data_IF_713727073110
#
_entry.id   IF_713727073110
#
_cell.length_a   1.000
_cell.length_b   1.000
_cell.length_c   1.000
_cell.angle_alpha   90.00
_cell.angle_beta   90.00
_cell.angle_gamma   90.00
#
_symmetry.space_group_name_H-M   'P 1'
#
loop_
_entity.id
_entity.type
_entity.pdbx_description
1 polymer ?
#
# COMPACT_ATOMS: atom_id res chain seq x y z
N UNK A 1 -1.93 21.99 -20.30
CA UNK A 1 -1.52 22.67 -19.05
C UNK A 1 -2.43 23.20 -18.34
N UNK A 2 -2.71 22.30 -17.16
CA UNK A 2 -3.66 22.31 -16.08
C UNK A 2 -3.10 22.79 -14.49
N UNK A 3 -1.48 23.28 -14.90
CA UNK A 3 -1.58 24.18 -13.61
C UNK A 3 -2.18 25.52 -12.92
N UNK A 4 -2.27 25.43 -11.34
CA UNK A 4 -3.31 26.57 -11.13
C UNK A 4 -2.25 26.95 -10.10
N UNK A 5 -1.62 28.78 -10.18
CA UNK A 5 -1.02 29.56 -9.74
C UNK A 5 -1.85 30.35 -9.35
N UNK A 6 -1.95 30.83 -7.85
CA UNK A 6 -2.71 31.86 -6.93
C UNK A 6 -1.67 32.86 -7.77
N UNK A 7 -3.35 34.05 -7.16
CA UNK A 7 -2.63 35.13 -8.01
C UNK A 7 -1.27 36.25 -7.13
N UNK A 8 -1.17 35.45 -5.91
CA UNK A 8 -0.28 36.35 -4.79
C UNK A 8 0.83 35.48 -5.02
N UNK A 9 0.80 34.47 -5.41
CA UNK A 9 2.44 33.83 -6.06
C UNK A 9 3.23 34.25 -6.70
N UNK A 10 4.58 34.38 -6.07
CA UNK A 10 5.78 35.08 -6.91
C UNK A 10 6.61 33.82 -7.75
N UNK A 11 6.78 34.46 -8.79
CA UNK A 11 7.36 33.29 -10.23
C UNK A 11 8.80 34.31 -10.50
N UNK A 12 10.05 33.99 -9.95
CA UNK A 12 11.03 34.07 -10.44
C UNK A 12 11.59 33.49 -11.43
N UNK A 13 12.25 34.52 -12.47
CA UNK A 13 12.88 33.72 -13.61
C UNK A 13 14.10 33.47 -13.40
N UNK A 14 15.09 32.30 -13.77
CA UNK A 14 14.43 31.09 -14.86
C UNK A 14 13.07 30.30 -13.87
N UNK A 15 12.15 29.96 -13.87
CA UNK A 15 11.95 29.04 -13.21
C UNK A 15 11.09 28.14 -14.58
N UNK A 16 10.46 26.55 -13.71
CA UNK A 16 10.00 25.78 -14.65
C UNK A 16 9.33 25.22 -13.81
N UNK A 17 7.49 25.20 -14.61
CA UNK A 17 6.82 24.33 -13.92
C UNK A 17 5.61 23.61 -15.02
N UNK A 18 5.93 22.49 -14.03
CA UNK A 18 5.16 20.72 -15.00
C UNK A 18 3.82 21.13 -15.29
N UNK A 19 3.58 19.74 -15.43
CA UNK A 19 1.37 19.65 -15.56
C UNK A 19 0.90 19.67 -14.30
N UNK A 20 -0.58 19.87 -13.78
CA UNK A 20 -1.00 20.51 -12.80
C UNK A 20 -0.37 20.31 -11.21
N UNK A 21 0.38 21.41 -11.27
CA UNK A 21 1.35 21.95 -10.58
C UNK A 21 0.21 22.58 -9.28
N UNK A 22 0.44 22.76 -8.69
CA UNK A 22 -0.79 23.76 -7.50
C UNK A 22 0.06 24.87 -6.64
N UNK A 23 0.51 25.43 -7.02
CA UNK A 23 1.05 26.68 -5.83
C UNK A 23 0.90 27.67 -5.35
N UNK A 24 0.66 27.63 -4.04
CA UNK A 24 -0.79 28.47 -2.96
C UNK A 24 -0.21 29.54 -2.97
N UNK A 25 -0.61 30.34 -2.17
CA UNK A 25 -0.09 31.85 -2.07
C UNK A 25 0.65 32.07 -1.23
N UNK A 26 1.53 33.18 -1.60
CA UNK A 26 2.52 33.96 -1.31
C UNK A 26 3.92 32.90 -1.64
N UNK A 27 3.59 31.63 -2.41
CA UNK A 27 4.61 31.05 -2.45
C UNK A 27 5.81 31.49 -3.34
N UNK A 28 6.61 31.17 -3.62
CA UNK A 28 8.19 32.22 -4.55
C UNK A 28 8.91 30.59 -4.81
N UNK A 29 8.91 30.88 -6.05
CA UNK A 29 9.00 29.85 -7.15
C UNK A 29 10.09 30.58 -8.23
N UNK A 30 11.66 30.20 -7.67
CA UNK A 30 12.72 30.67 -8.43
C UNK A 30 13.83 31.70 -7.37
N UNK A 31 15.13 31.40 -7.94
CA UNK A 31 15.07 31.57 -9.51
C UNK A 31 15.93 30.48 -9.08
N UNK A 32 15.86 29.41 -10.38
CA UNK A 32 16.66 28.37 -11.44
C UNK A 32 15.82 26.84 -10.72
N UNK A 33 14.38 27.38 -10.03
CA UNK A 33 13.21 26.16 -9.97
C UNK A 33 13.09 25.82 -10.90
N UNK A 34 12.71 24.41 -10.75
CA UNK A 34 12.37 23.27 -11.72
C UNK A 34 11.27 22.56 -10.74
N UNK A 35 10.03 22.96 -11.16
CA UNK A 35 8.76 21.99 -9.97
C UNK A 35 8.05 21.10 -11.27
N UNK A 36 8.43 20.13 -10.84
CA UNK A 36 7.97 18.73 -11.53
C UNK A 36 6.37 18.43 -11.54
N UNK A 37 5.82 17.22 -12.75
CA UNK A 37 4.61 17.52 -12.38
C UNK A 37 3.53 16.93 -11.33
N UNK A 38 1.96 17.39 -11.02
CA UNK A 38 1.64 17.09 -10.11
C UNK A 38 2.05 17.62 -8.69
N UNK A 39 3.15 18.41 -8.76
CA UNK A 39 3.59 18.89 -7.58
C UNK A 39 2.43 19.74 -6.83
N UNK A 40 2.52 19.69 -5.49
CA UNK A 40 2.28 20.84 -4.71
C UNK A 40 2.29 21.84 -3.57
N UNK A 41 3.07 23.00 -4.28
CA UNK A 41 3.43 23.89 -3.31
C UNK A 41 2.28 24.46 -2.48
N UNK A 42 2.67 24.55 -1.03
CA UNK A 42 1.69 25.17 0.09
C UNK A 42 1.80 26.61 -0.07
N UNK A 43 0.98 26.73 0.79
CA UNK A 43 1.16 28.79 1.32
C UNK A 43 2.92 29.20 1.79
N UNK A 44 3.23 30.38 1.31
CA UNK A 44 4.57 31.15 1.61
C UNK A 44 5.78 29.84 1.79
N UNK A 45 5.99 28.52 0.86
CA UNK A 45 6.54 27.80 0.46
C UNK A 45 7.53 28.64 -0.26
N UNK A 46 9.10 28.51 -0.53
CA UNK A 46 10.49 28.91 -1.15
C UNK A 46 10.71 27.93 -1.41
N UNK A 47 11.16 28.51 -3.03
CA UNK A 47 12.04 27.60 -3.73
C UNK A 47 13.03 28.30 -4.77
N UNK A 48 14.04 27.83 -4.24
CA UNK A 48 15.26 28.64 -5.24
C UNK A 48 16.73 27.29 -5.42
N UNK A 49 16.61 27.55 -6.58
CA UNK A 49 18.20 26.85 -7.23
C UNK A 49 17.82 24.98 -6.96
N UNK A 50 16.75 24.85 -7.30
CA UNK A 50 15.79 23.13 -6.30
C UNK A 50 15.25 23.07 -7.70
N UNK A 51 15.21 21.31 -7.46
CA UNK A 51 14.77 20.29 -8.15
C UNK A 51 13.40 19.88 -7.52
N UNK A 52 12.10 20.27 -7.30
CA UNK A 52 10.99 19.63 -7.27
C UNK A 52 10.60 18.45 -7.72
N UNK A 53 10.28 17.44 -7.23
CA UNK A 53 10.28 15.53 -8.07
C UNK A 53 8.57 15.67 -8.10
N UNK A 54 8.37 14.88 -9.15
CA UNK A 54 6.94 14.87 -9.44
C UNK A 54 6.04 14.10 -7.91
N UNK A 55 4.91 14.71 -8.22
CA UNK A 55 4.07 14.04 -6.91
C UNK A 55 4.24 14.64 -5.41
N UNK A 56 5.11 15.72 -5.41
CA UNK A 56 5.82 16.32 -4.38
C UNK A 56 4.93 17.06 -3.46
N UNK A 57 4.81 17.26 -2.70
CA UNK A 57 4.31 18.00 -1.35
C UNK A 57 4.90 18.57 -0.55
N UNK A 58 5.48 20.19 -0.97
CA UNK A 58 6.25 21.23 -0.44
C UNK A 58 5.22 21.97 0.81
N UNK A 59 5.53 21.75 1.82
CA UNK A 59 4.56 22.04 3.48
C UNK A 59 4.47 24.12 3.06
N UNK A 60 4.23 24.48 3.85
CA UNK A 60 3.78 26.21 4.25
C UNK A 60 5.33 26.35 4.82
N UNK A 61 5.48 27.36 4.80
CA UNK A 61 6.62 28.22 5.44
C UNK A 61 8.04 27.17 5.17
N UNK A 62 8.22 26.07 4.09
CA UNK A 62 9.29 25.05 3.86
C UNK A 62 10.09 25.99 2.53
N UNK A 63 11.44 25.99 3.57
CA UNK A 63 12.33 26.15 2.33
C UNK A 63 13.17 25.18 1.60
N UNK A 64 12.97 24.96 0.32
CA UNK A 64 14.31 24.29 -0.76
C UNK A 64 15.22 25.43 -1.64
N UNK A 65 16.40 24.73 -0.85
CA UNK A 65 17.41 25.72 -1.09
C UNK A 65 18.85 24.81 -2.03
N UNK A 66 19.27 24.67 -3.42
CA UNK A 66 20.12 23.89 -3.52
C UNK A 66 19.58 22.70 -3.51
N UNK A 67 18.71 21.92 -3.27
CA UNK A 67 18.20 20.45 -2.87
C UNK A 67 17.36 19.99 -3.88
N UNK A 68 17.31 18.62 -4.16
CA UNK A 68 16.63 17.86 -4.93
C UNK A 68 15.43 17.08 -3.96
N UNK A 69 14.01 17.96 -3.82
CA UNK A 69 13.19 17.37 -3.36
C UNK A 69 12.68 16.09 -3.96
N UNK A 70 12.24 14.87 -3.32
CA UNK A 70 11.47 14.06 -3.91
C UNK A 70 10.73 13.38 -2.90
N UNK A 71 9.01 13.44 -2.81
CA UNK A 71 8.45 12.74 -1.79
C UNK A 71 9.29 13.64 -0.02
N UNK A 72 9.41 12.64 0.39
CA UNK A 72 10.15 12.43 1.91
C UNK A 72 11.49 12.53 1.82
N UNK A 73 12.43 12.77 0.66
CA UNK A 73 13.30 13.21 0.60
C UNK A 73 14.34 13.95 -0.24
N UNK A 74 15.32 15.21 1.01
CA UNK A 74 15.97 15.72 0.11
C UNK A 74 17.56 15.41 -0.03
N UNK A 75 17.61 15.52 -1.17
CA UNK A 75 19.02 15.73 -1.70
C UNK A 75 19.86 16.85 -1.66
N UNK A 76 20.50 17.77 -0.84
CA UNK A 76 21.57 18.89 -0.88
C UNK A 76 22.65 18.48 -1.60
N UNK A 77 22.71 18.79 -2.96
CA UNK A 77 23.74 18.60 -3.67
C UNK A 77 25.45 19.48 -3.34
N UNK A 78 25.10 20.67 -2.82
CA UNK A 78 26.26 21.64 -2.40
C UNK A 78 26.59 20.71 -1.43
N UNK A 79 26.16 20.08 -0.50
CA UNK A 79 26.85 19.08 0.71
C UNK A 79 26.99 17.70 0.47
N UNK A 80 26.22 17.16 -0.36
CA UNK A 80 26.29 15.74 -0.45
C UNK A 80 25.50 14.78 0.54
N UNK A 81 24.48 15.75 1.46
CA UNK A 81 23.61 15.16 2.00
C UNK A 81 22.49 14.45 1.29
N UNK A 82 22.40 13.24 1.91
CA UNK A 82 20.81 12.54 1.16
C UNK A 82 19.93 13.19 3.05
N UNK A 83 19.03 13.88 3.66
CA UNK A 83 18.20 13.38 4.35
C UNK A 83 16.51 13.63 4.12
N UNK A 84 16.24 12.29 4.96
CA UNK A 84 15.11 11.32 4.96
C UNK A 84 13.86 12.15 6.03
N UNK A 85 12.83 13.56 5.26
CA UNK A 85 12.24 14.00 5.67
C UNK A 85 10.81 13.36 6.32
N UNK A 86 10.72 13.10 7.72
CA UNK A 86 9.70 12.18 7.99
C UNK A 86 8.39 12.59 8.75
N UNK A 87 8.28 14.34 8.50
CA UNK A 87 7.28 15.12 8.62
C UNK A 87 6.38 15.36 7.39
N UNK A 88 5.42 15.08 7.06
CA UNK A 88 4.21 14.87 6.06
C UNK A 88 4.09 16.37 5.75
N UNK A 89 3.94 17.14 6.84
CA UNK A 89 3.52 18.62 6.66
C UNK A 89 4.85 19.40 5.55
N UNK A 90 6.08 19.00 6.04
CA UNK A 90 7.38 19.85 5.09
C UNK A 90 7.87 19.14 3.75
N UNK A 91 7.51 18.12 4.05
CA UNK A 91 7.75 17.07 2.66
C UNK A 91 7.00 15.99 2.88
N UNK A 92 6.14 15.56 1.35
CA UNK A 92 5.44 14.04 1.49
C UNK A 92 4.94 13.87 -0.33
N UNK A 93 5.37 12.61 -0.26
CA UNK A 93 4.74 11.94 -1.67
C UNK A 93 3.05 12.43 -1.59
N UNK A 94 2.79 12.88 -2.71
CA UNK A 94 0.95 12.78 -3.29
C UNK A 94 1.12 11.53 -3.63
N UNK A 95 1.36 11.25 -4.37
CA UNK A 95 1.16 9.71 -4.90
C UNK A 95 0.99 8.56 -3.85
N UNK A 96 1.37 9.28 -2.45
CA UNK A 96 1.10 7.76 -0.92
C UNK A 96 -0.58 7.41 -0.48
N UNK A 97 -1.09 8.64 -1.74
CA UNK A 97 -2.47 8.64 -1.43
C UNK A 97 -3.39 7.79 -1.82
N UNK A 98 -2.36 6.75 -2.75
CA UNK A 98 -3.26 5.82 -3.52
C UNK A 98 -2.84 4.26 -3.00
N UNK A 99 -1.40 4.31 -2.22
CA UNK A 99 -1.55 3.09 -1.31
C UNK A 99 -2.27 3.39 0.11
N UNK A 100 -2.54 4.80 0.93
CA UNK A 100 -3.21 4.15 2.40
C UNK A 100 -4.61 4.11 2.10
N UNK A 101 -5.59 4.03 0.80
CA UNK A 101 -6.70 3.94 0.61
C UNK A 101 -7.79 2.63 0.50
N UNK A 102 -6.95 1.91 0.87
CA UNK A 102 -7.66 0.11 1.42
C UNK A 102 -7.87 -0.21 2.36
N UNK A 103 -7.42 0.22 3.32
CA UNK A 103 -7.31 -0.33 4.91
C UNK A 103 -9.04 -0.02 4.83
N UNK A 104 -10.10 -0.88 4.32
CA UNK A 104 -11.21 -1.11 4.95
C UNK A 104 -11.95 0.11 4.77
N UNK A 105 -12.93 0.36 3.30
CA UNK A 105 -14.37 1.46 3.58
C UNK A 105 -14.96 0.85 4.67
N UNK A 106 -16.08 1.43 5.62
CA UNK A 106 -16.67 0.92 6.52
C UNK A 106 -17.92 -0.30 5.91
N UNK A 107 -17.93 0.08 4.34
CA UNK A 107 -18.58 -1.06 4.10
C UNK A 107 -18.02 -2.60 3.79
N UNK A 108 -16.57 -2.33 3.53
CA UNK A 108 -16.20 -3.68 3.33
C UNK A 108 -15.91 -4.21 4.66
N UNK A 109 -15.43 -3.20 5.82
CA UNK A 109 -15.57 -4.08 6.92
C UNK A 109 -16.96 -4.52 7.84
N UNK A 110 -18.24 -3.79 7.62
CA UNK A 110 -19.04 -4.45 7.94
C UNK A 110 -19.74 -5.54 7.09
N UNK A 111 -19.18 -5.72 5.45
CA UNK A 111 -19.70 -7.00 4.66
C UNK A 111 -18.62 -8.26 5.68
N UNK A 112 -17.29 -7.83 6.21
CA UNK A 112 -16.28 -8.55 7.41
C UNK A 112 -17.13 -9.25 8.31
N UNK A 113 -18.25 -8.42 8.93
CA UNK A 113 -19.05 -8.70 9.96
C UNK A 113 -19.80 -9.75 9.53
N UNK A 114 -20.90 -9.26 8.75
CA UNK A 114 -21.52 -10.47 7.93
C UNK A 114 -21.42 -11.03 7.41
N UNK A 115 -20.08 -11.82 6.73
CA UNK A 115 -19.73 -13.18 6.19
C UNK A 115 -19.21 -13.73 7.66
N UNK A 116 -19.09 -13.07 8.55
CA UNK A 116 -18.12 -13.23 9.93
C UNK A 116 -19.27 -14.31 10.74
N UNK A 117 -20.34 -13.51 10.88
CA UNK A 117 -21.90 -13.86 11.57
C UNK A 117 -22.50 -15.08 10.76
N UNK A 118 -22.55 -14.79 9.80
CA UNK A 118 -23.43 -15.85 8.38
C UNK A 118 -22.88 -17.34 8.76
N UNK A 119 -20.98 -17.29 8.38
CA UNK A 119 -20.24 -18.31 8.68
C UNK A 119 -19.72 -18.70 10.17
N UNK A 120 -19.79 -17.99 10.87
CA UNK A 120 -19.61 -18.55 12.54
C UNK A 120 -19.92 -20.09 13.23
N UNK A 121 -21.18 -20.47 12.60
CA UNK A 121 -21.83 -21.93 13.02
C UNK A 121 -20.99 -22.72 12.26
N UNK A 122 -20.34 -22.88 10.93
CA UNK A 122 -19.29 -23.71 10.39
C UNK A 122 -17.71 -23.97 10.95
N UNK A 123 -17.55 -22.40 11.33
CA UNK A 123 -16.06 -22.09 12.15
C UNK A 123 -16.19 -22.88 13.36
N UNK A 124 -17.38 -22.48 14.41
CA UNK A 124 -17.69 -23.01 15.59
C UNK A 124 -17.55 -25.02 15.48
N UNK A 125 -18.19 -25.63 14.65
CA UNK A 125 -17.75 -26.64 14.17
C UNK A 125 -16.60 -27.02 13.88
N UNK A 126 -16.02 -26.62 12.59
CA UNK A 126 -14.80 -26.88 12.66
C UNK A 126 -13.73 -26.94 13.87
N UNK A 127 -13.69 -25.81 14.57
CA UNK A 127 -12.96 -25.33 15.75
C UNK A 127 -13.04 -27.10 16.93
N UNK A 128 -14.75 -27.15 16.88
CA UNK A 128 -14.86 -28.21 17.87
C UNK A 128 -14.63 -29.84 17.71
N UNK A 129 -14.58 -29.75 15.96
CA UNK A 129 -13.72 -31.25 15.33
C UNK A 129 -12.38 -31.48 15.45
N UNK A 130 -11.66 -30.15 15.20
CA UNK A 130 -10.70 -30.07 15.67
C UNK A 130 -10.14 -30.07 17.10
N UNK A 131 -10.58 -30.17 17.97
CA UNK A 131 -10.17 -30.37 19.70
C UNK A 131 -10.90 -31.56 20.01
N UNK A 132 -11.74 -32.27 19.56
CA UNK A 132 -11.97 -33.61 19.54
C UNK A 132 -11.18 -34.48 18.57
N UNK A 133 -9.99 -34.40 17.83
CA UNK A 133 -8.63 -35.03 17.54
C UNK A 133 -7.89 -34.37 18.13
N UNK A 134 -7.65 -33.59 19.44
CA UNK A 134 -6.79 -33.28 19.60
C UNK A 134 -5.79 -32.44 18.63
N UNK A 135 -5.59 -31.63 17.90
CA UNK A 135 -5.41 -31.33 16.79
C UNK A 135 -5.34 -29.70 17.37
N UNK A 136 -4.22 -28.90 16.95
CA UNK A 136 -4.53 -27.62 17.58
C UNK A 136 -5.32 -27.24 16.21
N UNK A 137 -6.66 -26.37 16.66
CA UNK A 137 -7.20 -25.80 15.35
C UNK A 137 -6.40 -24.91 14.80
N UNK A 138 -5.70 -23.57 15.27
CA UNK A 138 -5.40 -22.44 14.90
C UNK A 138 -3.75 -22.56 14.71
N UNK A 139 -2.85 -21.84 13.44
CA UNK A 139 -1.76 -22.00 13.70
C UNK A 139 -1.36 -20.35 13.50
N UNK A 140 -0.74 -19.66 14.61
CA UNK A 140 -0.26 -18.46 14.80
C UNK A 140 0.69 -18.18 13.67
N UNK A 141 0.98 -17.25 12.37
CA UNK A 141 1.26 -16.86 11.20
C UNK A 141 1.83 -15.61 11.56
N UNK A 142 2.85 -14.93 10.86
CA UNK A 142 3.21 -13.88 11.20
C UNK A 142 3.86 -13.22 9.83
N UNK A 143 3.58 -12.04 9.72
CA UNK A 143 3.67 -10.81 8.70
C UNK A 143 4.19 -9.34 8.71
N UNK A 144 4.20 -9.20 7.82
CA UNK A 144 5.54 -7.75 7.87
C UNK A 144 4.04 -6.92 7.01
N UNK A 145 4.07 -5.31 7.98
CA UNK A 145 3.11 -4.36 7.78
C UNK A 145 3.43 -3.96 6.20
N UNK A 146 2.85 -3.64 5.65
CA UNK A 146 3.02 -2.65 4.55
C UNK A 146 3.14 -1.13 5.37
N UNK A 147 4.44 -0.46 4.88
CA UNK A 147 4.75 0.24 5.02
C UNK A 147 5.96 0.97 5.75
N UNK A 148 6.55 0.03 6.40
CA UNK A 148 8.38 -0.20 6.90
C UNK A 148 8.86 0.29 6.21
N UNK A 149 9.16 0.62 5.02
CA UNK A 149 10.02 0.79 3.99
C UNK A 149 11.08 2.42 4.00
N UNK A 150 11.45 2.11 5.13
CA UNK A 150 12.63 3.07 5.55
C UNK A 150 13.57 2.28 5.72
N UNK A 151 15.14 3.14 5.71
CA UNK A 151 16.37 1.92 5.59
C UNK A 151 16.35 1.59 7.43
N UNK A 152 15.78 2.62 8.70
CA UNK A 152 16.03 2.24 9.73
C UNK A 152 14.57 2.04 10.42
N UNK A 153 13.36 1.73 9.83
CA UNK A 153 12.08 1.31 10.58
C UNK A 153 12.01 -0.40 11.03
N UNK A 154 11.92 -0.04 12.55
CA UNK A 154 11.75 -1.56 13.10
C UNK A 154 10.81 -2.25 12.29
N UNK A 155 10.93 -3.51 12.12
CA UNK A 155 9.82 -4.26 10.98
C UNK A 155 8.75 -4.47 11.94
N UNK A 156 7.77 -3.70 11.59
CA UNK A 156 6.37 -3.45 12.38
C UNK A 156 5.57 -4.83 11.99
N UNK A 157 5.98 -5.87 12.77
CA UNK A 157 5.17 -7.11 12.78
C UNK A 157 3.27 -7.32 12.81
N UNK A 158 2.77 -7.95 12.09
CA UNK A 158 1.29 -8.27 12.14
C UNK A 158 1.36 -9.84 12.31
N UNK A 159 0.88 -10.59 14.00
CA UNK A 159 0.38 -11.64 14.18
C UNK A 159 -1.17 -11.90 13.36
N UNK A 160 -1.26 -13.16 12.44
CA UNK A 160 -2.22 -13.50 11.95
C UNK A 160 -2.27 -14.99 12.30
N UNK A 161 -3.80 -15.83 11.74
CA UNK A 161 -3.98 -17.10 12.20
C UNK A 161 -4.54 -17.77 11.12
N UNK A 162 -4.20 -19.25 10.70
CA UNK A 162 -5.39 -19.74 9.88
C UNK A 162 -5.30 -21.26 10.75
N UNK A 163 -6.33 -22.20 10.25
CA UNK A 163 -7.21 -23.24 10.93
C UNK A 163 -6.36 -24.31 9.68
N UNK A 164 -5.85 -24.82 10.83
CA UNK A 164 -5.11 -25.96 9.96
C UNK A 164 -5.55 -27.50 9.97
N UNK A 165 -7.02 -27.82 10.16
CA UNK A 165 -7.41 -28.89 10.02
C UNK A 165 -9.02 -29.12 8.92
N UNK A 166 -8.59 -28.22 8.41
CA UNK A 166 -10.20 -27.80 7.61
C UNK A 166 -9.70 -27.51 6.28
N UNK A 167 -10.92 -27.75 5.10
CA UNK A 167 -10.59 -27.50 3.62
C UNK A 167 -10.28 -26.02 3.55
N UNK A 168 -9.59 -25.91 2.12
CA UNK A 168 -9.02 -24.29 1.62
C UNK A 168 -10.33 -23.38 1.80
N UNK A 169 -11.45 -23.48 2.22
CA UNK A 169 -11.87 -22.27 2.14
C UNK A 169 -12.21 -22.00 3.56
N UNK A 170 -12.30 -22.55 4.93
CA UNK A 170 -12.38 -21.87 6.14
C UNK A 170 -10.74 -22.19 6.50
N UNK A 171 -9.96 -22.49 5.88
CA UNK A 171 -8.25 -22.17 6.17
C UNK A 171 -8.18 -20.85 6.65
N UNK A 172 -8.62 -19.86 5.83
CA UNK A 172 -8.56 -18.18 6.05
C UNK A 172 -9.59 -17.49 6.71
N UNK A 173 -10.23 -18.35 7.10
CA UNK A 173 -11.35 -17.71 8.11
C UNK A 173 -11.33 -17.12 9.11
N UNK A 174 -10.12 -17.05 10.16
CA UNK A 174 -9.96 -16.26 11.33
C UNK A 174 -8.89 -15.27 10.41
N UNK A 175 -8.73 -14.95 9.36
CA UNK A 175 -8.37 -13.78 9.09
C UNK A 175 -9.20 -12.44 8.78
N UNK A 176 -10.51 -13.28 8.60
CA UNK A 176 -11.58 -12.11 8.26
C UNK A 176 -12.06 -11.17 9.70
N UNK A 177 -11.51 -12.27 10.88
CA UNK A 177 -11.08 -10.85 11.81
C UNK A 177 -10.34 -9.69 11.79
N UNK A 178 -8.66 -9.92 11.18
CA UNK A 178 -8.14 -8.44 10.57
C UNK A 178 -8.59 -7.99 9.60
N UNK A 179 -9.77 -8.67 9.02
CA UNK A 179 -10.38 -7.18 7.94
C UNK A 179 -11.42 -6.23 8.90
N UNK A 180 -12.12 -6.73 9.55
CA UNK A 180 -12.86 -6.36 10.35
C UNK A 180 -12.27 -5.16 11.23
N UNK A 181 -10.76 -5.80 11.72
CA UNK A 181 -10.22 -4.56 12.60
C UNK A 181 -9.29 -3.67 11.41
N UNK A 182 -10.06 -3.89 10.16
CA UNK A 182 -8.95 -2.91 9.30
C UNK A 182 -7.47 -3.26 8.92
N UNK A 183 -6.95 -4.27 9.82
CA UNK A 183 -5.72 -4.76 9.60
C UNK A 183 -5.31 -5.27 7.94
N UNK A 184 -6.19 -6.03 7.50
CA UNK A 184 -6.39 -6.55 6.11
C UNK A 184 -7.46 -5.82 5.09
N UNK A 185 -7.08 -6.46 3.86
CA UNK A 185 -8.35 -5.83 2.97
C UNK A 185 -9.03 -7.12 2.53
N UNK A 186 -10.02 -7.23 1.78
CA UNK A 186 -10.19 -8.02 1.03
C UNK A 186 -10.08 -8.46 -0.15
N UNK A 187 -9.27 -7.91 -0.89
CA UNK A 187 -8.32 -7.80 -1.90
C UNK A 187 -7.00 -7.44 -1.67
N UNK A 188 -6.20 -7.82 -1.94
CA UNK A 188 -4.53 -7.21 -1.52
C UNK A 188 -3.66 -8.51 -1.91
N UNK A 189 -2.40 -8.06 -1.56
CA UNK A 189 -0.90 -8.80 -1.69
C UNK A 189 -1.03 -10.28 -0.90
N UNK A 190 -0.50 -10.98 -1.08
CA UNK A 190 -0.39 -12.01 0.06
C UNK A 190 0.67 -11.56 1.11
N UNK A 191 0.02 -12.04 2.94
CA UNK A 191 0.78 -11.91 3.83
C UNK A 191 2.09 -12.60 3.78
N UNK A 192 3.29 -11.60 4.01
CA UNK A 192 4.91 -11.82 3.55
C UNK A 192 5.75 -11.76 4.96
N UNK A 193 6.10 -13.34 5.61
CA UNK A 193 7.17 -13.33 6.56
C UNK A 193 7.99 -12.11 6.46
N UNK A 194 8.55 -12.36 7.73
CA UNK A 194 9.80 -11.27 7.94
C UNK A 194 10.85 -12.17 7.37
N UNK A 195 10.69 -13.02 7.09
CA UNK A 195 11.91 -14.02 6.21
C UNK A 195 11.88 -14.25 4.69
N UNK A 196 10.98 -13.80 4.51
CA UNK A 196 10.40 -13.66 2.56
C UNK A 196 10.92 -12.23 2.12
N UNK A 197 10.60 -11.50 3.64
CA UNK A 197 10.71 -9.98 2.87
C UNK A 197 12.23 -9.59 2.40
N UNK A 198 13.34 -10.37 3.31
CA UNK A 198 14.89 -10.14 3.23
C UNK A 198 15.22 -10.83 1.35
N UNK A 199 14.44 -12.16 1.39
CA UNK A 199 14.90 -12.50 -0.01
C UNK A 199 13.82 -11.70 -1.40
N UNK A 200 13.42 -10.36 -0.96
CA UNK A 200 12.97 -9.82 -1.98
C UNK A 200 14.06 -8.65 -2.28
N UNK A 201 14.81 -9.00 -3.43
CA UNK A 201 16.49 -8.19 -4.14
C UNK A 201 15.81 -7.30 -4.56
N UNK A 202 15.10 -7.00 -5.54
CA UNK A 202 14.52 -5.51 -6.85
C UNK A 202 14.01 -5.17 -6.20
N UNK A 203 14.11 -3.59 -6.16
CA UNK A 203 13.20 -2.69 -5.89
C UNK A 203 11.70 -2.55 -6.38
N UNK A 204 11.78 -3.29 -7.54
CA UNK A 204 10.37 -3.87 -8.14
C UNK A 204 9.61 -4.64 -7.36
N UNK A 205 10.61 -6.05 -6.60
CA UNK A 205 9.68 -6.86 -5.46
C UNK A 205 9.38 -6.13 -4.67
N UNK A 206 9.97 -4.99 -4.25
CA UNK A 206 9.53 -4.31 -3.00
C UNK A 206 8.39 -3.79 -3.24
N UNK A 207 7.98 -3.47 -4.33
CA UNK A 207 6.47 -3.12 -4.41
C UNK A 207 5.35 -3.35 -3.89
N UNK A 208 5.89 -5.31 -3.65
CA UNK A 208 4.70 -5.72 -2.68
C UNK A 208 4.54 -5.32 -1.80
N UNK A 209 5.01 -4.84 -0.97
CA UNK A 209 5.06 -4.51 0.62
C UNK A 209 4.16 -2.88 0.40
N UNK A 210 4.03 -2.51 -1.07
CA UNK A 210 3.21 -1.19 -0.96
C UNK A 210 2.28 -1.27 -1.17
N UNK A 211 1.92 -2.46 -1.43
CA UNK A 211 0.00 -2.62 -1.62
C UNK A 211 -0.51 -3.61 0.05
N UNK A 212 -2.12 -3.20 0.27
CA UNK A 212 -2.49 -3.82 1.14
C UNK A 212 -2.62 -5.51 1.33
N UNK A 213 -2.14 -5.68 2.77
CA UNK A 213 -2.45 -7.24 2.77
C UNK A 213 -3.68 -7.85 2.95
N UNK A 214 -4.03 -8.66 1.49
CA UNK A 214 -5.24 -9.19 1.16
C UNK A 214 -5.80 -10.66 1.65
N UNK A 215 -7.02 -10.52 1.99
CA UNK A 215 -7.54 -12.34 2.50
C UNK A 215 -7.17 -13.22 0.96
N UNK A 216 -7.32 -11.94 -0.27
CA UNK A 216 -7.64 -12.72 -1.25
C UNK A 216 -6.63 -12.11 -2.67
N UNK A 217 -5.76 -12.69 -3.22
CA UNK A 217 -4.60 -12.03 -3.92
C UNK A 217 -5.24 -12.70 -5.47
N UNK A 218 -4.58 -11.35 -6.03
CA UNK A 218 -3.97 -11.88 -8.17
C UNK A 218 -3.32 -12.97 -8.17
N UNK A 219 -2.71 -13.22 -6.99
CA UNK A 219 -1.90 -14.98 -7.39
C UNK A 219 -2.93 -16.03 -7.15
N UNK A 220 -3.96 -15.80 -6.17
CA UNK A 220 -4.95 -16.99 -5.92
C UNK A 220 -5.90 -17.14 -7.25
N UNK A 221 -6.54 -15.74 -7.52
CA UNK A 221 -7.37 -15.68 -8.90
C UNK A 221 -6.38 -16.43 -10.06
N UNK A 222 -5.04 -16.46 -10.31
CA UNK A 222 -4.39 -17.38 -11.52
C UNK A 222 -3.82 -18.79 -10.47
N UNK A 223 -4.26 -19.20 -9.90
CA UNK A 223 -4.24 -20.39 -9.20
C UNK A 223 -3.17 -20.58 -8.79
N UNK A 224 -2.16 -19.69 -8.56
CA UNK A 224 -0.99 -19.48 -8.23
C UNK A 224 -0.61 -20.59 -6.63
N UNK A 225 -0.10 -22.24 -6.73
CA UNK A 225 -0.69 -22.32 -5.20
C UNK A 225 0.89 -22.05 -4.58
N UNK A 226 1.70 -21.69 -4.83
CA UNK A 226 3.11 -21.16 -4.12
C UNK A 226 2.73 -20.01 -3.94
N UNK A 227 3.17 -19.71 -2.31
CA UNK A 227 3.41 -18.25 -1.91
C UNK A 227 4.18 -17.28 -1.98
N UNK A 228 5.42 -17.72 -2.38
CA UNK A 228 6.51 -17.13 -3.04
C UNK A 228 7.24 -17.27 -3.99
N UNK A 229 6.53 -17.85 -5.06
CA UNK A 229 7.21 -18.31 -6.81
C UNK A 229 7.66 -17.18 -6.89
N UNK A 230 7.81 -16.57 -8.42
CA UNK A 230 8.65 -15.84 -8.72
C UNK A 230 7.64 -15.12 -9.82
N UNK A 231 6.17 -16.26 -10.22
CA UNK A 231 5.15 -15.63 -10.52
C UNK A 231 4.36 -14.79 -9.86
N UNK A 232 4.48 -15.52 -8.88
CA UNK A 232 3.77 -14.88 -7.24
C UNK A 232 4.07 -13.30 -6.91
N UNK A 233 5.39 -13.19 -7.37
CA UNK A 233 6.10 -11.91 -6.89
C UNK A 233 5.97 -10.76 -8.39
N UNK A 234 5.92 -11.13 -9.79
CA UNK A 234 5.38 -10.45 -11.07
C UNK A 234 3.88 -10.13 -10.07
N UNK A 235 2.93 -10.84 -10.16
CA UNK A 235 1.23 -10.21 -9.87
C UNK A 235 1.25 -9.94 -8.69
N UNK A 236 2.07 -9.86 -7.44
CA UNK A 236 1.93 -8.91 -6.61
C UNK A 236 2.61 -7.64 -6.93
N UNK A 237 3.48 -7.80 -7.32
CA UNK A 237 3.96 -6.05 -7.86
C UNK A 237 3.54 -5.39 -9.23
N UNK A 238 2.43 -5.98 -9.86
CA UNK A 238 1.77 -5.88 -10.56
C UNK A 238 0.39 -5.36 -10.06
N UNK A 239 -0.27 -5.97 -9.09
CA UNK A 239 -1.16 -5.53 -8.33
C UNK A 239 -1.09 -4.16 -8.00
N UNK A 240 0.42 -4.10 -7.20
CA UNK A 240 0.21 -2.99 -6.31
C UNK A 240 1.29 -1.47 -7.03
N UNK A 241 1.16 -1.82 -8.21
CA UNK A 241 0.85 -0.75 -9.03
C UNK A 241 -0.04 -0.38 -9.95
N UNK A 242 -1.28 -1.39 -10.46
CA UNK A 242 -2.57 -1.47 -10.77
C UNK A 242 -4.01 -1.13 -9.91
N UNK A 243 -3.53 -1.36 -8.85
CA UNK A 243 -4.61 -1.37 -8.12
C UNK A 243 -6.30 -0.81 -8.12
N UNK A 244 -6.73 -1.20 -8.41
CA UNK A 244 -8.35 -0.17 -8.97
C UNK A 244 -9.42 -1.25 -8.64
N UNK A 245 -10.56 -0.81 -8.34
CA UNK A 245 -11.62 -0.87 -8.06
C UNK A 245 -12.29 -2.20 -8.82
N UNK A 246 -11.62 -1.99 -10.39
CA UNK A 246 -12.71 -2.96 -11.28
C UNK A 246 -11.66 -4.26 -11.00
N UNK A 247 -10.38 -4.18 -10.74
CA UNK A 247 -9.04 -5.04 -10.40
C UNK A 247 -9.72 -6.08 -9.56
N UNK A 248 -10.34 -5.48 -8.56
CA UNK A 248 -10.79 -6.15 -6.83
C UNK A 248 -11.43 -7.06 -7.26
N UNK A 249 -12.50 -6.51 -8.15
CA UNK A 249 -13.87 -7.20 -8.50
C UNK A 249 -13.30 -8.22 -9.34
N UNK A 250 -12.62 -8.08 -9.94
CA UNK A 250 -12.49 -9.17 -11.02
C UNK A 250 -11.18 -10.43 -10.50
N UNK A 251 -10.88 -10.30 -9.38
CA UNK A 251 -9.99 -11.08 -8.45
C UNK A 251 -10.91 -11.62 -7.35
N UNK A 252 -11.86 -11.17 -7.09
CA UNK A 252 -13.12 -11.43 -6.21
C UNK A 252 -13.86 -12.30 -6.91
N UNK A 253 -14.63 -12.15 -8.05
CA UNK A 253 -15.33 -13.15 -9.05
C UNK A 253 -14.51 -14.20 -9.52
N UNK A 254 -13.35 -14.26 -9.68
CA UNK A 254 -12.09 -15.25 -10.32
C UNK A 254 -12.03 -16.70 -8.96
N UNK A 255 -11.86 -16.22 -7.92
CA UNK A 255 -11.60 -16.89 -6.88
C UNK A 255 -13.30 -17.57 -6.34
N UNK A 256 -13.92 -16.87 -6.17
CA UNK A 256 -15.26 -17.08 -6.23
C UNK A 256 -15.84 -18.19 -7.04
N UNK A 257 -15.25 -17.81 -8.38
CA UNK A 257 -15.82 -18.84 -9.44
C UNK A 257 -15.04 -19.91 -9.41
N UNK A 258 -13.46 -20.23 -9.67
CA UNK A 258 -12.57 -21.67 -9.54
C UNK A 258 -13.14 -22.26 -8.57
N UNK A 259 -13.91 -21.69 -7.38
CA UNK A 259 -13.82 -22.45 -6.00
C UNK A 259 -15.53 -23.09 -6.09
N UNK A 260 -16.19 -22.18 -6.88
CA UNK A 260 -17.51 -22.82 -7.16
C UNK A 260 -17.44 -23.82 -7.98
N UNK A 261 -16.66 -23.67 -9.46
CA UNK A 261 -16.43 -25.05 -10.17
C UNK A 261 -15.93 -26.02 -9.75
N UNK A 262 -15.17 -25.96 -8.75
CA UNK A 262 -14.24 -27.01 -8.01
C UNK A 262 -14.96 -27.93 -7.20
N UNK A 263 -16.37 -27.43 -6.62
CA UNK A 263 -17.32 -27.98 -5.59
C UNK A 263 -18.20 -28.73 -6.02
N UNK A 264 -18.31 -28.51 -7.94
CA UNK A 264 -19.30 -29.03 -9.10
C UNK A 264 -18.88 -30.32 -8.99
N UNK A 265 -17.39 -30.66 -9.90
CA UNK A 265 -16.37 -31.32 -10.47
C UNK A 265 -16.00 -32.63 -9.34
N UNK A 266 -16.61 -32.37 -8.09
CA UNK A 266 -16.51 -33.22 -6.50
C UNK A 266 -17.41 -34.02 -6.63
N UNK A 267 -18.52 -34.27 -6.97
CA UNK A 267 -19.93 -34.75 -6.99
C UNK A 267 -19.98 -35.54 -7.81
#
# INVERSE_FOLDING_TARGET
MHSRVSSDAELRAPCWIGENVLVGPRAIVGPAAIVENGTVLAAEAEIADSIVGPETYVGEFTEVKHSLASGSTLINWQTGSCTYVPDAFLLSPLSQRAATAKAGHRLGRAMAVVVLSLTLPCACYAVIRAWLRGQSALRPLVAVRPHSAGPSAATDVLTYHEFTAVGDWLKRWPQLWKVVRGEFAWVGNRPLSPAAVVLLASDFERLWLKAPIGLFSLADAQACAELFDQEARGLASFYAMRANWRLDLAILSRVLGFRLFKRISVR
#
